data_IF_813714939389
#
_entry.id   IF_813714939389
#
_cell.length_a   1.000
_cell.length_b   1.000
_cell.length_c   1.000
_cell.angle_alpha   90.00
_cell.angle_beta   90.00
_cell.angle_gamma   90.00
#
_symmetry.space_group_name_H-M   'P 1'
#
loop_
_entity.id
_entity.type
_entity.pdbx_description
1 polymer ?
#
# COMPACT_ATOMS: atom_id res chain seq x y z
N UNK A 1 -30.45 32.92 14.60
CA UNK A 1 -29.38 32.54 13.95
C UNK A 1 -28.42 33.81 14.30
N UNK A 2 -27.12 33.64 15.48
CA UNK A 2 -26.53 34.74 15.28
C UNK A 2 -26.03 34.93 14.12
N UNK A 3 -25.18 36.59 13.65
CA UNK A 3 -24.37 36.73 12.29
C UNK A 3 -23.06 35.28 12.25
N UNK A 4 -22.07 35.02 13.54
CA UNK A 4 -21.44 34.20 13.69
C UNK A 4 -21.81 33.13 13.42
N UNK A 5 -23.07 32.68 13.80
CA UNK A 5 -23.47 31.00 13.51
C UNK A 5 -23.45 30.69 11.74
N UNK A 6 -23.80 31.71 10.98
CA UNK A 6 -24.05 31.91 9.49
C UNK A 6 -22.83 31.62 9.20
N UNK A 7 -21.77 32.71 9.43
CA UNK A 7 -20.77 32.69 8.81
C UNK A 7 -19.80 31.43 9.21
N UNK A 8 -19.47 31.08 10.11
CA UNK A 8 -19.27 29.68 10.76
C UNK A 8 -19.86 28.66 10.04
N UNK A 9 -20.80 28.78 10.06
CA UNK A 9 -21.81 27.73 9.22
C UNK A 9 -21.27 27.43 7.57
N UNK A 10 -21.12 28.97 6.75
CA UNK A 10 -20.88 29.01 5.56
C UNK A 10 -19.73 28.60 5.18
N UNK A 11 -19.09 28.94 5.95
CA UNK A 11 -17.21 28.50 6.45
C UNK A 11 -16.35 27.00 6.29
N UNK A 12 -17.78 26.29 7.05
CA UNK A 12 -17.34 24.59 7.66
C UNK A 12 -18.35 24.27 6.63
N UNK A 13 -18.99 24.29 5.58
CA UNK A 13 -19.44 24.09 4.31
C UNK A 13 -18.28 23.87 3.36
N UNK A 14 -17.53 25.73 3.19
CA UNK A 14 -16.78 25.18 2.06
C UNK A 14 -15.59 25.03 2.35
N UNK A 15 -15.14 24.90 3.77
CA UNK A 15 -13.87 23.83 4.01
C UNK A 15 -14.29 22.23 4.18
N UNK A 16 -15.84 21.47 4.06
CA UNK A 16 -16.02 20.44 4.49
C UNK A 16 -16.19 19.42 3.01
N UNK A 17 -16.24 20.62 1.87
CA UNK A 17 -16.38 20.76 0.42
C UNK A 17 -14.74 20.42 -0.05
N UNK A 18 -13.82 21.35 0.47
CA UNK A 18 -12.62 21.76 -0.48
C UNK A 18 -11.53 20.64 0.38
N UNK A 19 -11.68 20.08 1.71
CA UNK A 19 -11.06 18.81 2.34
C UNK A 19 -11.92 17.52 1.79
N UNK A 20 -13.48 17.38 1.22
CA UNK A 20 -13.48 16.20 0.75
C UNK A 20 -13.01 16.31 -0.42
N UNK A 21 -12.78 17.04 -1.52
CA UNK A 21 -12.16 17.05 -2.68
C UNK A 21 -10.57 16.65 -2.85
N UNK A 22 -9.93 16.96 -1.43
CA UNK A 22 -8.75 16.70 -1.25
C UNK A 22 -8.74 15.69 -0.90
N UNK A 23 -9.46 14.85 -0.10
CA UNK A 23 -9.52 13.44 0.34
C UNK A 23 -9.72 12.79 -0.76
N UNK A 24 -10.84 12.61 -1.30
CA UNK A 24 -10.97 11.94 -2.66
C UNK A 24 -9.64 11.87 -3.97
N UNK A 25 -9.44 12.48 -3.89
CA UNK A 25 -7.72 13.07 -4.80
C UNK A 25 -7.17 12.29 -4.25
N UNK A 26 -6.66 12.48 -2.44
CA UNK A 26 -5.46 11.67 -2.08
C UNK A 26 -5.86 10.12 -2.08
N UNK A 27 -6.71 10.18 -1.57
CA UNK A 27 -7.53 8.38 -1.92
C UNK A 27 -7.10 8.01 -3.47
N UNK A 28 -7.65 8.52 -3.99
CA UNK A 28 -7.49 7.86 -5.65
C UNK A 28 -5.74 7.73 -6.12
N UNK A 29 -5.20 8.82 -5.02
CA UNK A 29 -3.67 8.56 -5.69
C UNK A 29 -3.32 7.66 -4.80
N UNK A 30 -3.50 7.39 -3.73
CA UNK A 30 -2.54 6.14 -2.83
C UNK A 30 -3.32 5.39 -3.40
N UNK A 31 -4.38 4.72 -3.56
CA UNK A 31 -4.88 3.62 -4.80
C UNK A 31 -3.90 3.29 -5.81
N UNK A 32 -4.28 4.12 -6.76
CA UNK A 32 -3.20 3.85 -7.79
C UNK A 32 -1.52 3.48 -7.20
N UNK A 33 -1.12 4.20 -6.27
CA UNK A 33 0.49 3.79 -5.83
C UNK A 33 0.59 2.81 -5.57
N UNK A 34 -0.52 2.54 -4.46
CA UNK A 34 -0.55 0.62 -3.87
C UNK A 34 -0.60 -0.33 -4.74
N UNK A 35 -1.57 -0.13 -5.63
CA UNK A 35 -1.74 -1.00 -7.31
C UNK A 35 -0.06 -1.48 -7.73
N UNK A 36 0.41 -0.58 -7.71
CA UNK A 36 1.21 -0.33 -8.87
C UNK A 36 2.75 -0.73 -7.75
N UNK A 37 2.82 -0.81 -6.77
CA UNK A 37 3.76 -1.03 -5.51
C UNK A 37 3.27 -2.31 -5.70
N UNK A 38 2.26 -2.89 -5.10
CA UNK A 38 2.03 -4.56 -4.83
C UNK A 38 2.50 -5.24 -6.46
N UNK A 39 2.31 -5.01 -7.40
CA UNK A 39 2.42 -5.43 -8.53
C UNK A 39 4.02 -5.46 -8.72
N UNK A 40 5.11 -4.84 -8.42
CA UNK A 40 6.07 -4.36 -8.50
C UNK A 40 6.71 -5.24 -7.54
N UNK A 41 6.12 -5.36 -6.27
CA UNK A 41 6.81 -6.08 -5.00
C UNK A 41 6.73 -7.64 -5.16
N UNK A 42 5.30 -7.68 -6.10
CA UNK A 42 4.84 -9.07 -6.33
C UNK A 42 5.54 -9.73 -7.34
N UNK A 43 6.39 -9.03 -8.02
CA UNK A 43 7.02 -9.48 -9.56
C UNK A 43 8.26 -9.98 -9.06
N UNK A 44 8.80 -8.91 -7.90
CA UNK A 44 10.17 -8.89 -7.50
C UNK A 44 10.07 -10.29 -6.26
N UNK A 45 9.17 -10.18 -5.82
CA UNK A 45 9.24 -11.78 -4.98
C UNK A 45 9.04 -12.72 -5.69
N UNK A 46 8.10 -13.11 -7.09
CA UNK A 46 8.30 -13.86 -7.68
C UNK A 46 9.29 -14.32 -8.49
N UNK A 47 10.07 -13.22 -8.42
CA UNK A 47 11.78 -13.42 -9.23
C UNK A 47 12.17 -14.17 -8.08
N UNK A 48 12.38 -13.56 -6.94
CA UNK A 48 12.94 -14.06 -5.54
C UNK A 48 12.88 -15.78 -5.49
N UNK A 49 11.39 -15.99 -5.65
CA UNK A 49 11.32 -17.69 -5.24
C UNK A 49 11.83 -18.23 -6.41
N UNK A 50 11.91 -17.61 -7.60
CA UNK A 50 12.29 -18.52 -9.06
C UNK A 50 13.97 -18.61 -8.80
N UNK A 51 14.78 -17.62 -8.37
CA UNK A 51 16.17 -17.57 -8.03
C UNK A 51 16.48 -18.99 -6.81
N UNK A 52 15.45 -19.06 -5.42
CA UNK A 52 15.58 -19.51 -4.63
C UNK A 52 15.30 -20.94 -4.98
N UNK A 53 14.89 -21.61 -5.87
CA UNK A 53 14.40 -22.72 -6.41
C UNK A 53 15.39 -23.69 -7.26
N UNK A 54 15.51 -22.38 -8.38
CA UNK A 54 16.93 -22.49 -9.14
C UNK A 54 18.33 -23.14 -8.42
N UNK A 55 18.80 -22.15 -7.02
CA UNK A 55 19.83 -22.27 -7.08
C UNK A 55 19.85 -23.62 -6.17
N UNK A 56 18.66 -24.31 -5.59
CA UNK A 56 18.35 -25.48 -4.97
C UNK A 56 18.61 -26.56 -5.84
N UNK A 57 17.72 -26.50 -7.58
CA UNK A 57 17.94 -27.04 -8.18
C UNK A 57 19.07 -27.26 -8.70
N UNK A 58 19.83 -26.10 -8.81
CA UNK A 58 21.23 -26.00 -9.86
C UNK A 58 22.24 -26.65 -9.27
N UNK A 59 22.27 -26.35 -7.40
CA UNK A 59 22.87 -27.35 -6.80
C UNK A 59 23.00 -28.58 -6.85
N UNK A 60 21.97 -29.56 -7.32
CA UNK A 60 21.85 -30.90 -7.28
C UNK A 60 22.62 -31.29 -8.59
N UNK A 61 22.25 -30.48 -9.38
CA UNK A 61 22.90 -30.73 -11.28
C UNK A 61 24.67 -30.04 -11.19
N UNK A 62 25.03 -29.47 -10.28
CA UNK A 62 26.40 -29.12 -9.68
C UNK A 62 26.93 -30.41 -9.18
N UNK A 63 26.56 -30.68 -8.16
CA UNK A 63 27.13 -32.03 -7.92
C UNK A 63 27.12 -33.21 -8.77
N UNK A 64 26.15 -33.54 -9.56
CA UNK A 64 26.20 -34.80 -10.62
C UNK A 64 27.24 -34.44 -11.71
N UNK A 65 27.11 -33.33 -12.34
CA UNK A 65 28.10 -32.75 -12.85
C UNK A 65 29.59 -32.98 -12.73
N UNK A 66 29.94 -32.19 -11.51
CA UNK A 66 31.30 -32.20 -10.96
C UNK A 66 31.52 -34.24 -10.69
N UNK A 67 31.00 -34.75 -10.13
CA UNK A 67 30.94 -36.07 -9.82
C UNK A 67 31.46 -36.98 -11.38
N UNK A 68 31.17 -36.38 -12.19
CA UNK A 68 30.80 -37.09 -13.87
C UNK A 68 32.51 -37.25 -14.46
N UNK A 69 33.21 -35.65 -13.71
CA UNK A 69 34.56 -35.45 -14.95
C UNK A 69 35.62 -36.86 -14.43
N UNK A 70 36.26 -36.95 -13.35
CA UNK A 70 36.78 -38.56 -12.74
C UNK A 70 36.84 -39.90 -14.15
N UNK A 71 35.30 -39.78 -13.67
CA UNK A 71 35.09 -40.84 -14.97
C UNK A 71 34.78 -40.66 -16.38
N UNK A 72 35.41 -39.63 -16.93
CA UNK A 72 35.62 -39.40 -17.99
C UNK A 72 37.15 -39.76 -18.72
N UNK A 73 37.91 -39.93 -17.98
CA UNK A 73 38.97 -40.13 -18.15
C UNK A 73 39.71 -41.42 -16.93
N UNK A 74 38.83 -42.07 -16.26
CA UNK A 74 39.39 -43.23 -15.55
C UNK A 74 38.41 -44.36 -15.02
N UNK A 75 38.27 -45.32 -15.05
CA UNK A 75 37.73 -46.47 -14.75
C UNK A 75 38.03 -47.25 -13.68
N UNK A 76 37.71 -46.25 -12.54
CA UNK A 76 38.15 -47.12 -11.32
C UNK A 76 37.54 -48.14 -10.99
N UNK A 77 37.83 -49.20 -9.78
CA UNK A 77 36.86 -50.68 -9.69
C UNK A 77 35.63 -50.44 -9.26
N UNK A 78 34.26 -51.05 -10.00
CA UNK A 78 32.80 -50.70 -9.69
C UNK A 78 32.57 -51.02 -8.43
N UNK A 79 33.59 -51.39 -7.70
CA UNK A 79 32.84 -51.29 -6.13
C UNK A 79 33.11 -49.67 -5.57
N UNK A 80 34.43 -48.97 -5.78
CA UNK A 80 34.67 -47.88 -5.34
C UNK A 80 33.67 -46.50 -5.96
N UNK A 81 33.06 -46.77 -7.23
CA UNK A 81 32.13 -45.59 -7.66
C UNK A 81 30.97 -46.34 -7.08
N UNK A 82 30.26 -47.52 -6.73
CA UNK A 82 29.39 -47.81 -5.84
C UNK A 82 29.38 -47.08 -4.20
N UNK A 83 30.82 -46.76 -4.34
CA UNK A 83 31.08 -46.03 -2.81
C UNK A 83 30.86 -44.34 -2.68
N UNK A 84 31.36 -44.22 -3.89
CA UNK A 84 31.34 -43.03 -4.20
C UNK A 84 29.87 -42.48 -3.81
N UNK A 85 29.44 -43.06 -4.80
CA UNK A 85 27.85 -42.60 -5.26
C UNK A 85 27.00 -42.36 -4.01
N UNK A 86 27.23 -43.56 -2.98
CA UNK A 86 26.25 -43.88 -1.84
C UNK A 86 27.09 -42.66 -0.85
N UNK A 87 28.02 -42.08 -0.64
CA UNK A 87 28.57 -40.94 -0.35
C UNK A 87 27.84 -39.96 -0.32
N UNK A 88 27.38 -39.30 -1.70
CA UNK A 88 26.59 -38.79 -2.19
C UNK A 88 25.03 -37.94 -1.19
N UNK A 89 24.74 -39.79 -1.39
CA UNK A 89 23.12 -39.51 -0.88
C UNK A 89 23.88 -39.79 1.11
N UNK A 90 25.02 -39.86 1.36
CA UNK A 90 24.82 -40.25 2.63
C UNK A 90 25.16 -39.08 3.15
N UNK A 91 25.90 -38.11 2.87
CA UNK A 91 26.17 -36.36 3.38
C UNK A 91 24.78 -35.10 3.21
N UNK A 92 24.00 -36.10 2.13
CA UNK A 92 23.17 -35.44 1.27
C UNK A 92 21.63 -35.57 1.56
N UNK A 93 21.03 -35.18 2.13
CA UNK A 93 19.67 -35.97 2.87
C UNK A 93 18.43 -35.42 1.63
N UNK A 94 18.80 -34.05 1.12
CA UNK A 94 17.56 -33.77 0.20
C UNK A 94 17.57 -34.80 -0.69
N UNK A 95 18.58 -35.48 -1.45
CA UNK A 95 18.31 -36.64 -2.60
C UNK A 95 17.89 -38.35 -2.38
N UNK A 96 17.00 -38.46 -3.57
CA UNK A 96 16.38 -39.75 -3.10
C UNK A 96 17.20 -40.55 -3.68
N UNK A 97 17.79 -40.28 -5.01
CA UNK A 97 18.86 -41.48 -5.63
C UNK A 97 19.73 -40.95 -6.10
N UNK A 98 20.88 -41.84 -6.30
CA UNK A 98 21.80 -41.46 -6.94
C UNK A 98 22.13 -42.35 -8.14
N UNK A 99 22.48 -42.45 -9.46
CA UNK A 99 22.55 -43.44 -10.12
C UNK A 99 23.54 -43.32 -11.10
N UNK A 100 23.91 -44.25 -11.96
CA UNK A 100 25.02 -44.29 -13.08
C UNK A 100 24.92 -45.18 -14.38
N UNK A 101 24.96 -45.30 -15.53
CA UNK A 101 24.81 -46.32 -16.43
C UNK A 101 25.38 -46.05 -17.44
N UNK A 102 26.16 -46.71 -17.59
CA UNK A 102 27.15 -46.88 -19.05
C UNK A 102 26.73 -47.55 -20.02
N UNK A 103 27.17 -47.58 -21.26
CA UNK A 103 26.91 -47.93 -22.25
C UNK A 103 27.51 -49.95 -22.17
N UNK A 104 27.29 -50.66 -22.99
CA UNK A 104 27.80 -51.57 -22.80
C UNK A 104 29.77 -51.84 -23.22
N UNK A 105 30.27 -52.64 -21.70
CA UNK A 105 31.50 -52.35 -21.88
C UNK A 105 31.85 -51.00 -22.10
N UNK A 106 31.69 -50.45 -21.55
CA UNK A 106 32.09 -49.03 -21.96
C UNK A 106 32.96 -48.13 -20.45
N UNK A 107 32.85 -48.57 -19.34
CA UNK A 107 33.78 -48.48 -18.48
C UNK A 107 34.80 -49.20 -18.06
N UNK A 108 35.12 -50.54 -18.28
CA UNK A 108 36.24 -51.38 -18.02
C UNK A 108 36.16 -52.71 -19.16
N UNK A 109 35.03 -52.52 -20.19
CA UNK A 109 35.53 -53.39 -20.83
C UNK A 109 35.14 -55.38 -20.63
N UNK A 110 34.58 -55.60 -19.03
CA UNK A 110 34.65 -56.36 -18.36
C UNK A 110 33.23 -56.90 -17.66
N UNK A 111 32.13 -56.41 -18.84
CA UNK A 111 31.04 -56.59 -18.24
C UNK A 111 30.16 -58.05 -17.93
N UNK A 112 31.03 -59.17 -19.01
CA UNK A 112 30.53 -60.79 -18.78
C UNK A 112 30.56 -61.16 -17.49
N UNK A 113 31.66 -60.85 -16.53
CA UNK A 113 32.08 -60.70 -15.01
C UNK A 113 31.33 -61.02 -14.34
N UNK A 114 30.34 -59.53 -14.61
CA UNK A 114 29.60 -59.13 -13.27
C UNK A 114 27.89 -59.73 -13.42
N UNK A 115 27.60 -60.52 -14.73
CA UNK A 115 26.50 -60.70 -15.16
C UNK A 115 25.22 -61.14 -13.64
N UNK A 116 24.22 -60.85 -14.05
CA UNK A 116 23.18 -61.11 -12.97
C UNK A 116 23.83 -60.66 -11.21
N UNK A 117 24.89 -60.22 -11.15
CA UNK A 117 25.32 -59.10 -10.09
C UNK A 117 24.38 -58.14 -9.49
N UNK A 118 24.80 -57.49 -8.25
CA UNK A 118 24.12 -56.13 -7.62
C UNK A 118 24.93 -55.00 -8.50
N UNK A 119 23.74 -54.13 -8.37
CA UNK A 119 23.96 -52.73 -9.83
C UNK A 119 24.62 -53.44 -11.32
N UNK A 120 24.00 -54.59 -11.60
CA UNK A 120 24.18 -54.89 -13.27
C UNK A 120 22.94 -55.84 -13.89
N UNK A 121 22.83 -55.46 -15.13
CA UNK A 121 21.91 -56.47 -15.69
C UNK A 121 22.19 -57.60 -16.20
N UNK A 122 21.45 -58.60 -17.06
CA UNK A 122 21.59 -59.35 -17.64
C UNK A 122 23.13 -59.70 -18.24
N UNK A 123 23.66 -58.60 -18.97
CA UNK A 123 24.63 -58.90 -19.89
C UNK A 123 25.88 -58.20 -18.73
N UNK A 124 25.89 -57.81 -17.57
CA UNK A 124 26.43 -57.75 -16.51
C UNK A 124 27.19 -56.40 -16.89
N UNK A 125 26.88 -55.71 -17.72
CA UNK A 125 26.67 -53.65 -17.48
C UNK A 125 26.47 -53.12 -16.76
N UNK A 126 27.56 -52.41 -16.14
CA UNK A 126 27.55 -51.58 -14.90
C UNK A 126 26.51 -50.17 -15.18
N UNK A 127 25.37 -50.20 -13.95
CA UNK A 127 23.98 -50.32 -13.97
C UNK A 127 24.09 -49.80 -12.46
N UNK A 128 24.69 -49.42 -11.46
CA UNK A 128 24.56 -49.03 -10.03
C UNK A 128 23.32 -47.78 -9.83
N UNK A 129 21.79 -48.32 -9.26
CA UNK A 129 21.29 -47.49 -8.53
C UNK A 129 21.26 -47.28 -7.52
N UNK A 130 21.48 -46.31 -6.26
CA UNK A 130 22.00 -46.36 -5.04
C UNK A 130 20.32 -44.94 -4.38
N UNK A 131 19.54 -45.46 -3.62
CA UNK A 131 18.23 -45.03 -3.29
C UNK A 131 18.36 -44.91 -1.79
N UNK A 132 17.53 -44.43 -1.25
CA UNK A 132 16.56 -44.53 0.03
C UNK A 132 16.11 -45.50 0.24
N UNK A 133 16.00 -46.36 1.81
CA UNK A 133 15.28 -47.77 1.66
C UNK A 133 14.15 -46.94 2.42
N UNK A 134 13.71 -48.02 3.90
CA UNK A 134 12.76 -47.67 4.52
C UNK A 134 12.73 -46.80 5.97
N UNK A 135 14.06 -45.87 5.36
CA UNK A 135 14.41 -45.38 6.23
C UNK A 135 15.59 -43.66 5.50
N UNK A 136 15.72 -42.80 5.73
CA UNK A 136 16.39 -41.90 5.48
C UNK A 136 18.03 -42.16 5.66
N UNK A 137 18.66 -43.29 6.14
CA UNK A 137 19.60 -43.57 6.69
C UNK A 137 19.69 -44.71 5.78
N UNK A 138 19.18 -45.48 5.46
CA UNK A 138 19.17 -47.07 4.89
C UNK A 138 19.42 -45.99 3.19
N UNK A 139 20.44 -46.64 2.88
CA UNK A 139 20.66 -46.74 1.17
C UNK A 139 20.94 -47.99 0.41
N UNK A 140 19.78 -48.35 -0.51
CA UNK A 140 19.84 -49.45 -0.78
C UNK A 140 20.73 -49.53 -1.93
N UNK A 141 21.32 -50.90 -2.56
CA UNK A 141 21.80 -51.03 -4.09
C UNK A 141 21.09 -51.38 -4.76
N UNK A 142 20.28 -50.97 -6.06
CA UNK A 142 19.59 -52.37 -7.34
C UNK A 142 20.52 -51.57 -9.03
N UNK A 143 19.94 -52.41 -9.74
CA UNK A 143 20.72 -52.10 -10.65
C UNK A 143 19.22 -50.96 -11.52
N UNK A 144 19.98 -50.12 -12.36
CA UNK A 144 18.84 -49.05 -12.79
C UNK A 144 17.89 -49.89 -13.87
N UNK A 145 16.73 -49.34 -13.84
CA UNK A 145 15.84 -50.24 -14.78
C UNK A 145 15.25 -48.68 -15.72
N UNK A 146 14.64 -49.71 -16.88
CA UNK A 146 13.89 -48.83 -17.49
C UNK A 146 15.22 -48.17 -18.72
N UNK A 147 16.39 -48.05 -18.81
CA UNK A 147 17.14 -47.82 -19.28
C UNK A 147 17.25 -47.61 -21.11
N UNK A 148 16.64 -48.61 -21.59
CA UNK A 148 16.45 -49.14 -22.51
C UNK A 148 14.49 -48.72 -23.39
N UNK A 149 14.34 -48.38 -22.12
CA UNK A 149 12.42 -47.77 -22.67
C UNK A 149 12.31 -47.18 -23.41
N UNK A 150 11.46 -46.87 -24.32
CA UNK A 150 11.24 -45.14 -25.15
C UNK A 150 10.05 -44.29 -24.46
N UNK A 151 9.28 -44.93 -23.09
CA UNK A 151 8.66 -44.35 -22.05
C UNK A 151 9.45 -43.54 -21.08
N UNK A 152 8.41 -42.40 -20.61
CA UNK A 152 8.71 -41.04 -19.92
C UNK A 152 9.94 -42.03 -18.54
N UNK A 153 9.76 -43.29 -18.16
CA UNK A 153 10.57 -43.34 -17.26
C UNK A 153 11.86 -44.23 -17.72
N UNK A 154 12.12 -44.01 -18.87
CA UNK A 154 13.61 -44.45 -19.77
C UNK A 154 14.06 -42.89 -20.12
N UNK A 155 13.32 -41.87 -20.23
CA UNK A 155 13.97 -40.36 -20.34
C UNK A 155 15.40 -40.34 -19.87
N UNK A 156 15.55 -40.34 -18.17
CA UNK A 156 16.59 -40.49 -17.37
C UNK A 156 18.02 -40.37 -18.66
N UNK A 157 18.04 -41.57 -19.11
CA UNK A 157 19.11 -42.56 -19.81
C UNK A 157 18.28 -41.65 -21.17
N UNK A 158 17.99 -42.15 -21.75
CA UNK A 158 17.38 -41.87 -23.54
C UNK A 158 17.79 -40.51 -24.35
N UNK A 159 17.09 -39.52 -23.35
CA UNK A 159 17.18 -38.15 -23.78
C UNK A 159 18.81 -37.69 -23.82
N UNK A 160 19.12 -37.97 -22.79
CA UNK A 160 21.07 -37.61 -22.75
C UNK A 160 21.63 -38.76 -23.52
N UNK A 161 20.95 -39.72 -23.97
CA UNK A 161 21.78 -40.46 -25.15
C UNK A 161 22.14 -39.71 -26.12
N UNK A 162 20.55 -39.33 -26.48
CA UNK A 162 20.26 -38.73 -28.04
C UNK A 162 20.75 -37.65 -28.32
N UNK A 163 21.05 -36.60 -26.93
CA UNK A 163 21.06 -35.41 -27.48
C UNK A 163 22.41 -34.83 -27.10
N UNK A 164 23.34 -35.93 -26.35
CA UNK A 164 24.42 -35.34 -25.88
C UNK A 164 24.60 -34.40 -24.35
N UNK A 165 23.51 -33.84 -24.18
CA UNK A 165 22.97 -32.63 -23.20
C UNK A 165 22.81 -32.80 -21.90
N UNK A 166 22.95 -32.47 -21.04
CA UNK A 166 22.13 -32.03 -19.85
C UNK A 166 21.05 -32.19 -19.71
N UNK A 167 20.17 -32.86 -18.59
CA UNK A 167 18.94 -32.68 -18.91
C UNK A 167 18.29 -33.00 -17.48
N UNK A 168 17.06 -32.42 -16.76
CA UNK A 168 16.35 -32.54 -16.03
C UNK A 168 15.35 -32.88 -16.22
N UNK A 169 14.61 -34.59 -15.83
CA UNK A 169 13.61 -35.04 -16.62
C UNK A 169 12.17 -34.29 -16.43
N UNK A 170 11.59 -34.23 -16.76
CA UNK A 170 9.94 -34.20 -16.08
C UNK A 170 9.58 -35.39 -15.51
N UNK A 171 8.81 -35.18 -14.22
CA UNK A 171 7.99 -36.04 -13.37
C UNK A 171 8.26 -37.13 -13.93
N UNK A 172 8.30 -38.36 -13.44
CA UNK A 172 7.85 -39.70 -13.39
C UNK A 172 7.76 -40.87 -12.73
N UNK A 173 7.17 -41.93 -12.65
CA UNK A 173 7.15 -42.74 -11.59
C UNK A 173 8.49 -43.75 -11.67
N UNK A 174 9.02 -43.75 -10.98
CA UNK A 174 10.16 -44.98 -10.79
C UNK A 174 9.90 -46.16 -10.18
N UNK A 175 9.93 -47.29 -10.26
CA UNK A 175 9.84 -48.48 -9.29
C UNK A 175 10.84 -49.39 -8.98
N UNK A 176 10.65 -49.33 -7.60
CA UNK A 176 12.17 -49.36 -6.97
C UNK A 176 12.06 -50.94 -6.20
N UNK A 177 12.97 -51.80 -5.18
CA UNK A 177 13.02 -52.98 -5.02
C UNK A 177 11.24 -53.27 -3.97
N UNK A 178 10.59 -54.22 -4.37
CA UNK A 178 9.15 -54.43 -3.32
C UNK A 178 8.18 -53.81 -4.49
N UNK A 179 7.96 -53.42 -5.69
CA UNK A 179 7.48 -52.70 -6.29
C UNK A 179 6.38 -51.42 -5.62
N UNK A 180 7.25 -50.59 -4.99
CA UNK A 180 7.24 -49.49 -5.04
C UNK A 180 7.35 -48.47 -5.75
N UNK A 181 6.43 -47.71 -6.22
CA UNK A 181 6.47 -46.46 -7.30
C UNK A 181 6.83 -45.38 -6.66
N UNK A 182 8.00 -44.61 -6.67
CA UNK A 182 8.47 -43.41 -6.40
C UNK A 182 8.37 -42.51 -7.61
N UNK A 183 7.60 -41.19 -7.63
CA UNK A 183 7.02 -40.17 -8.09
C UNK A 183 8.41 -39.02 -7.51
N UNK A 184 9.37 -39.06 -8.76
CA UNK A 184 10.41 -37.95 -8.73
C UNK A 184 11.02 -37.03 -9.97
N UNK A 185 12.00 -36.41 -10.36
CA UNK A 185 12.49 -36.35 -11.32
C UNK A 185 14.24 -36.34 -11.18
N UNK A 186 14.56 -36.60 -12.33
CA UNK A 186 16.30 -36.82 -12.26
C UNK A 186 16.88 -35.83 -13.28
N UNK A 187 18.06 -35.65 -12.18
CA UNK A 187 19.39 -34.34 -12.67
C UNK A 187 20.17 -35.16 -13.68
N UNK A 188 20.09 -35.04 -14.77
CA UNK A 188 21.36 -35.96 -15.54
C UNK A 188 22.02 -35.51 -16.65
N UNK A 189 23.76 -35.90 -16.56
CA UNK A 189 24.49 -35.91 -17.19
C UNK A 189 25.23 -37.15 -18.29
N UNK A 190 25.22 -36.03 -19.81
CA UNK A 190 25.78 -37.55 -19.75
C UNK A 190 27.14 -37.44 -19.56
N UNK A 191 27.91 -38.65 -19.73
CA UNK A 191 29.50 -39.02 -20.01
C UNK A 191 29.78 -39.23 -21.32
N UNK A 192 30.03 -37.62 -21.71
CA UNK A 192 30.12 -37.34 -23.14
C UNK A 192 31.49 -36.92 -23.18
N UNK A 193 32.70 -37.59 -23.91
CA UNK A 193 34.50 -36.83 -24.20
C UNK A 193 34.81 -37.46 -25.16
N UNK A 194 35.53 -36.38 -25.88
CA UNK A 194 35.90 -36.84 -27.35
C UNK A 194 35.09 -37.55 -28.30
N UNK A 195 33.85 -36.82 -28.21
CA UNK A 195 32.82 -37.01 -29.09
C UNK A 195 32.14 -38.18 -29.13
N UNK A 196 32.53 -39.30 -28.30
CA UNK A 196 31.84 -40.27 -27.53
C UNK A 196 30.84 -40.49 -26.87
N UNK A 197 29.63 -41.00 -26.59
CA UNK A 197 29.06 -41.14 -25.15
C UNK A 197 29.75 -42.57 -24.19
N UNK A 198 29.49 -42.40 -23.14
CA UNK A 198 30.04 -43.82 -22.61
C UNK A 198 28.79 -44.31 -21.41
N UNK A 199 27.73 -43.15 -21.59
CA UNK A 199 26.60 -43.40 -20.41
C UNK A 199 26.01 -42.21 -19.56
N UNK A 200 25.72 -42.17 -18.85
CA UNK A 200 24.44 -41.15 -17.87
C UNK A 200 25.40 -41.36 -16.42
N UNK A 201 25.37 -40.45 -15.58
CA UNK A 201 25.54 -40.39 -14.42
C UNK A 201 23.70 -39.62 -13.48
N UNK A 202 23.18 -39.69 -13.23
CA UNK A 202 22.42 -38.88 -12.16
C UNK A 202 21.98 -38.76 -10.83
N UNK A 203 21.26 -38.34 -10.41
CA UNK A 203 20.51 -37.21 -9.19
C UNK A 203 19.27 -37.11 -8.88
N UNK A 204 18.55 -37.75 -8.25
CA UNK A 204 17.17 -37.73 -8.34
C UNK A 204 16.55 -37.39 -6.92
N UNK A 205 15.04 -36.05 -7.59
CA UNK A 205 14.80 -35.66 -5.91
C UNK A 205 13.35 -36.55 -6.02
N UNK A 206 12.91 -36.93 -4.69
CA UNK A 206 11.79 -37.44 -4.72
C UNK A 206 10.52 -36.24 -4.79
N UNK A 207 9.85 -36.35 -5.49
CA UNK A 207 8.20 -34.93 -5.73
C UNK A 207 7.99 -34.60 -4.08
N UNK A 208 7.88 -35.82 -3.65
CA UNK A 208 6.98 -35.41 -2.10
C UNK A 208 7.83 -34.31 -0.98
N UNK A 209 9.32 -34.87 -1.23
CA UNK A 209 10.68 -34.18 -0.28
C UNK A 209 10.34 -32.51 -1.00
N UNK A 210 10.10 -32.55 -2.52
CA UNK A 210 10.20 -31.35 -2.93
C UNK A 210 9.06 -29.75 -2.41
N UNK A 211 7.97 -31.01 -2.80
CA UNK A 211 6.58 -30.64 -2.37
C UNK A 211 6.77 -30.21 -0.90
N UNK A 212 6.87 -30.79 0.15
CA UNK A 212 7.17 -30.38 1.28
C UNK A 212 8.11 -29.02 1.94
N UNK A 213 9.34 -29.20 1.02
CA UNK A 213 10.29 -28.03 0.88
C UNK A 213 9.32 -26.79 0.43
N UNK A 214 9.19 -26.81 -0.80
CA UNK A 214 8.79 -25.30 -1.60
C UNK A 214 7.04 -25.26 -1.29
N UNK A 215 6.56 -26.30 -1.96
CA UNK A 215 5.22 -25.97 -1.62
C UNK A 215 4.16 -25.41 -1.14
N UNK A 216 4.83 -26.09 0.27
CA UNK A 216 4.09 -25.46 1.46
C UNK A 216 4.41 -23.55 1.85
N UNK A 217 5.45 -23.31 1.49
CA UNK A 217 5.70 -21.88 1.13
C UNK A 217 4.72 -20.93 1.05
N UNK A 218 5.05 -20.02 1.33
CA UNK A 218 4.07 -18.74 1.79
C UNK A 218 4.69 -17.36 0.64
N UNK A 219 4.38 -17.03 -0.52
CA UNK A 219 5.26 -16.43 -1.58
C UNK A 219 4.98 -15.02 -0.72
N UNK A 220 4.28 -14.43 -0.50
CA UNK A 220 4.15 -13.05 0.02
C UNK A 220 3.23 -12.63 1.25
N UNK A 221 3.62 -11.91 2.46
CA UNK A 221 2.55 -11.87 2.86
C UNK A 221 2.10 -12.78 3.91
N UNK A 222 2.65 -14.31 3.99
CA UNK A 222 1.93 -15.45 4.47
C UNK A 222 0.43 -15.42 3.41
N UNK A 223 0.65 -15.43 2.81
CA UNK A 223 -0.79 -15.67 1.33
C UNK A 223 0.28 -15.99 0.42
N UNK A 224 -1.09 -16.67 -0.49
CA UNK A 224 -0.20 -17.28 -1.95
C UNK A 224 -0.17 -18.31 -1.97
N UNK A 225 0.41 -19.05 -3.28
CA UNK A 225 1.08 -20.15 -3.03
C UNK A 225 2.39 -20.75 -4.27
N UNK A 226 3.19 -21.20 -4.29
CA UNK A 226 4.07 -22.19 -5.23
C UNK A 226 4.12 -23.07 -5.73
N UNK A 227 4.36 -22.97 -7.12
CA UNK A 227 3.99 -24.07 -8.15
C UNK A 227 5.34 -24.07 -9.26
N UNK A 228 5.83 -25.59 -9.35
CA UNK A 228 7.39 -25.77 -9.93
C UNK A 228 6.44 -26.81 -10.95
N UNK A 229 6.70 -26.30 -12.35
CA UNK A 229 6.15 -26.84 -13.31
C UNK A 229 7.11 -27.33 -14.60
N UNK A 230 7.06 -28.42 -14.97
CA UNK A 230 7.84 -29.30 -15.93
C UNK A 230 8.33 -28.34 -17.35
N UNK A 231 8.54 -28.77 -18.56
CA UNK A 231 8.56 -28.13 -19.30
C UNK A 231 7.69 -28.74 -20.55
N UNK A 232 7.18 -29.98 -19.96
CA UNK A 232 5.84 -30.82 -20.67
C UNK A 232 4.50 -30.30 -20.01
N UNK A 233 4.39 -29.30 -18.95
CA UNK A 233 3.49 -29.04 -18.06
C UNK A 233 2.94 -29.49 -16.99
N UNK A 234 4.07 -30.65 -16.64
CA UNK A 234 4.20 -31.40 -15.41
C UNK A 234 3.71 -30.53 -14.18
N UNK A 235 2.97 -30.49 -13.11
CA UNK A 235 3.49 -30.25 -11.87
C UNK A 235 4.83 -31.06 -11.10
N UNK A 236 5.96 -30.47 -10.72
CA UNK A 236 6.70 -31.10 -9.93
C UNK A 236 6.61 -30.47 -8.24
N UNK A 237 5.79 -29.71 -8.02
CA UNK A 237 5.46 -28.58 -6.93
C UNK A 237 4.04 -28.05 -7.00
N UNK A 238 2.79 -28.22 -6.17
CA UNK A 238 1.96 -27.93 -6.35
C UNK A 238 1.56 -27.35 -5.26
N UNK A 239 1.53 -26.14 -4.62
CA UNK A 239 1.49 -25.73 -3.11
C UNK A 239 -0.79 -24.83 -3.28
N UNK A 240 -1.26 -25.05 -4.41
CA UNK A 240 -2.36 -24.77 -4.76
C UNK A 240 -2.82 -26.05 -3.89
N UNK A 241 -2.90 -26.79 -3.95
CA UNK A 241 -3.51 -28.86 -4.65
C UNK A 241 -2.44 -29.71 -4.62
N UNK A 242 -1.58 -30.09 -3.47
CA UNK A 242 -0.53 -31.07 -3.73
C UNK A 242 -0.92 -32.80 -4.65
N UNK A 243 -2.51 -32.97 -4.36
CA UNK A 243 -2.37 -33.91 -5.03
C UNK A 243 -2.34 -33.81 -6.63
N UNK A 244 -2.04 -33.00 -7.23
CA UNK A 244 -2.10 -32.45 -8.77
C UNK A 244 -0.19 -33.10 -8.71
N UNK A 245 0.64 -33.50 -7.64
CA UNK A 245 2.07 -33.17 -7.94
C UNK A 245 2.04 -34.79 -9.01
N UNK A 246 2.74 -34.61 -9.90
CA UNK A 246 2.89 -35.46 -10.80
C UNK A 246 1.81 -35.33 -11.99
N UNK A 247 0.98 -35.00 -12.05
CA UNK A 247 -0.24 -34.53 -12.92
C UNK A 247 0.04 -33.26 -13.98
N UNK A 248 -0.15 -33.52 -15.07
CA UNK A 248 -0.58 -32.46 -16.07
C UNK A 248 -1.21 -31.29 -16.16
N UNK A 249 -1.04 -30.34 -16.32
CA UNK A 249 -2.19 -28.93 -16.42
C UNK A 249 -3.27 -29.88 -17.31
N UNK A 250 -4.55 -29.55 -16.56
CA UNK A 250 -5.34 -30.59 -16.63
C UNK A 250 -6.34 -29.83 -17.91
N UNK A 251 -6.55 -28.78 -17.78
CA UNK A 251 -6.79 -27.60 -18.68
C UNK A 251 -6.30 -27.45 -20.46
N UNK A 252 -6.82 -28.32 -21.09
CA UNK A 252 -6.25 -27.93 -22.67
C UNK A 252 -5.94 -26.92 -22.81
N UNK A 253 -6.17 -25.62 -22.96
CA UNK A 253 -6.33 -24.50 -23.49
C UNK A 253 -5.14 -23.71 -22.58
N UNK A 254 -5.16 -24.25 -21.37
CA UNK A 254 -4.17 -23.52 -20.25
C UNK A 254 -2.78 -24.49 -20.30
N UNK A 255 -3.14 -25.76 -20.80
CA UNK A 255 -1.88 -26.62 -21.35
C UNK A 255 -1.18 -26.31 -22.75
N UNK A 256 -1.90 -26.07 -23.51
CA UNK A 256 -1.21 -25.12 -24.83
C UNK A 256 -0.65 -23.92 -24.57
N UNK A 257 -1.51 -22.64 -23.85
CA UNK A 257 -0.80 -21.60 -23.67
C UNK A 257 0.50 -21.77 -22.96
N UNK A 258 0.56 -22.68 -21.61
CA UNK A 258 1.99 -22.81 -20.78
C UNK A 258 2.92 -23.24 -21.90
N UNK A 259 2.78 -24.50 -22.70
CA UNK A 259 3.78 -25.33 -23.47
C UNK A 259 3.92 -24.11 -24.50
N UNK A 260 3.50 -22.73 -25.13
CA UNK A 260 3.76 -21.88 -25.89
C UNK A 260 4.51 -20.99 -25.19
N UNK A 261 3.78 -20.03 -24.61
CA UNK A 261 4.58 -19.08 -23.92
C UNK A 261 5.55 -20.01 -22.59
N UNK A 262 5.94 -21.09 -22.31
CA UNK A 262 7.51 -21.32 -21.68
C UNK A 262 8.52 -21.31 -22.28
N UNK A 263 8.53 -22.00 -23.58
CA UNK A 263 9.57 -21.99 -24.29
C UNK A 263 10.18 -20.68 -25.08
N UNK A 264 9.29 -19.42 -24.73
CA UNK A 264 9.87 -18.49 -25.22
C UNK A 264 10.82 -17.72 -24.07
N UNK A 265 11.24 -18.23 -23.34
CA UNK A 265 11.73 -18.01 -22.25
C UNK A 265 11.32 -16.56 -21.46
N UNK A 266 10.62 -15.53 -21.56
CA UNK A 266 10.48 -14.35 -21.15
C UNK A 266 8.81 -14.95 -19.72
N UNK A 267 8.95 -13.67 -19.31
CA UNK A 267 8.05 -13.94 -17.98
C UNK A 267 7.04 -13.31 -18.66
N UNK A 268 5.76 -13.81 -17.89
CA UNK A 268 4.36 -13.99 -18.65
C UNK A 268 3.61 -13.80 -17.27
N UNK A 269 2.29 -13.31 -17.17
CA UNK A 269 1.34 -13.35 -16.55
C UNK A 269 -0.12 -13.59 -16.57
N UNK A 270 -0.84 -14.24 -15.68
CA UNK A 270 -2.53 -14.09 -15.60
C UNK A 270 -3.11 -14.15 -15.01
N UNK A 271 -4.19 -13.83 -14.80
CA UNK A 271 -5.67 -13.32 -13.51
C UNK A 271 -6.41 -14.49 -14.21
N UNK A 272 -6.78 -15.52 -12.90
CA UNK A 272 -7.61 -16.41 -12.76
C UNK A 272 -7.94 -16.50 -10.92
N UNK A 273 -9.40 -17.24 -10.68
CA UNK A 273 -9.39 -17.79 -9.65
C UNK A 273 -9.41 -16.91 -7.95
N UNK A 274 -9.38 -15.52 -8.73
CA UNK A 274 -9.25 -14.83 -7.91
C UNK A 274 -7.79 -14.33 -6.96
N UNK A 275 -6.82 -14.64 -7.75
CA UNK A 275 -5.21 -14.54 -8.21
C UNK A 275 -4.58 -13.74 -9.48
N UNK A 276 -3.39 -13.33 -8.97
CA UNK A 276 -2.84 -13.12 -10.10
C UNK A 276 -1.39 -13.86 -10.05
N UNK A 277 -1.73 -14.87 -11.11
CA UNK A 277 -0.31 -15.93 -11.90
C UNK A 277 0.76 -15.15 -12.16
N UNK A 278 2.48 -15.06 -11.27
CA UNK A 278 3.66 -15.24 -12.10
C UNK A 278 4.41 -15.88 -12.55
N UNK A 279 4.48 -16.14 -13.66
CA UNK A 279 5.30 -17.37 -14.49
C UNK A 279 6.60 -17.01 -14.62
N UNK A 280 8.12 -17.68 -14.28
CA UNK A 280 9.08 -17.39 -14.49
C UNK A 280 9.88 -18.75 -15.18
N UNK A 281 10.16 -18.54 -16.30
CA UNK A 281 10.77 -19.74 -17.21
C UNK A 281 12.35 -19.23 -16.81
N UNK A 282 12.90 -20.81 -16.08
CA UNK A 282 14.19 -21.04 -15.67
C UNK A 282 15.05 -21.81 -16.62
N UNK A 283 16.45 -22.02 -16.69
CA UNK A 283 17.32 -23.57 -16.92
C UNK A 283 17.40 -24.23 -15.24
N UNK A 284 17.68 -25.34 -15.26
CA UNK A 284 18.45 -25.95 -14.59
C UNK A 284 20.02 -26.41 -15.47
N UNK A 285 20.75 -25.70 -14.34
CA UNK A 285 22.28 -26.06 -15.42
C UNK A 285 22.28 -25.95 -16.43
N UNK A 286 23.06 -26.58 -17.24
CA UNK A 286 22.73 -26.59 -18.49
C UNK A 286 21.99 -27.39 -19.75
N UNK A 287 20.80 -27.28 -18.95
CA UNK A 287 19.78 -28.16 -19.56
C UNK A 287 18.71 -26.74 -20.57
N UNK A 288 18.78 -26.88 -21.92
CA UNK A 288 18.43 -25.88 -22.41
C UNK A 288 16.83 -25.50 -22.68
N UNK A 289 16.16 -26.86 -22.29
CA UNK A 289 14.25 -26.49 -21.64
C UNK A 289 14.19 -25.82 -20.53
N UNK A 290 13.32 -24.66 -20.61
CA UNK A 290 12.37 -23.71 -19.14
C UNK A 290 12.02 -25.16 -18.87
N UNK A 291 12.19 -24.70 -17.05
CA UNK A 291 11.15 -25.15 -16.34
C UNK A 291 10.79 -23.95 -15.89
N UNK A 292 9.44 -23.92 -15.62
CA UNK A 292 8.76 -22.26 -14.66
C UNK A 292 8.16 -22.66 -13.27
N UNK A 293 8.87 -21.39 -12.36
CA UNK A 293 8.24 -21.23 -11.37
C UNK A 293 6.58 -20.88 -11.46
N UNK A 294 6.00 -20.46 -10.80
CA UNK A 294 4.85 -20.22 -10.79
C UNK A 294 4.98 -19.82 -9.08
N UNK A 295 4.38 -18.41 -9.51
CA UNK A 295 4.07 -17.71 -7.88
C UNK A 295 2.31 -17.14 -8.09
N UNK A 296 1.51 -17.59 -7.35
CA UNK A 296 0.45 -17.13 -7.49
C UNK A 296 -0.25 -16.53 -6.12
N UNK A 297 -0.92 -14.98 -5.96
CA UNK A 297 -0.63 -13.81 -5.07
C UNK A 297 -2.41 -13.58 -5.09
N UNK A 298 -3.13 -13.41 -3.79
CA UNK A 298 -4.70 -13.58 -4.05
C UNK A 298 -4.48 -11.96 -4.08
N UNK A 299 -5.83 -11.86 -5.14
CA UNK A 299 -5.90 -10.15 -5.59
C UNK A 299 -6.80 -9.12 -4.15
N UNK A 300 -7.07 -10.40 -3.24
CA UNK A 300 -7.61 -9.86 -1.96
C UNK A 300 -6.46 -9.17 -0.89
N UNK A 301 -4.93 -9.61 -1.16
CA UNK A 301 -4.40 -8.38 -0.64
C UNK A 301 -3.80 -6.99 -1.27
N UNK A 302 -4.53 -6.53 -2.21
CA UNK A 302 -4.65 -5.23 -2.36
C UNK A 302 -5.99 -4.59 -1.58
N UNK A 303 -6.85 -5.37 -1.08
CA UNK A 303 -8.42 -4.89 -0.14
C UNK A 303 -7.74 -4.95 1.18
N UNK A 304 -7.19 -5.35 2.46
CA UNK A 304 -6.83 -5.21 3.07
C UNK A 304 -5.83 -4.18 3.56
N UNK A 305 -4.61 -4.28 2.60
CA UNK A 305 -3.72 -2.67 2.21
C UNK A 305 -4.31 -1.38 2.30
N UNK A 306 -5.37 -1.82 0.98
CA UNK A 306 -6.47 -0.39 0.94
C UNK A 306 -6.67 0.34 1.86
N UNK A 307 -7.66 -1.04 2.64
CA UNK A 307 -8.80 -0.27 3.71
C UNK A 307 -7.81 -0.04 5.27
N UNK A 308 -6.90 -0.10 5.14
CA UNK A 308 -6.12 0.56 6.30
C UNK A 308 -5.28 1.85 5.64
N UNK A 309 -5.24 2.14 4.56
CA UNK A 309 -4.33 3.39 4.45
C UNK A 309 -5.61 3.80 4.06
N UNK A 310 -7.20 3.64 3.48
CA UNK A 310 -8.29 4.42 3.96
C UNK A 310 -8.43 4.99 5.22
N UNK A 311 -9.01 3.91 6.04
CA UNK A 311 -8.56 4.48 7.49
C UNK A 311 -8.11 5.35 8.04
N UNK A 312 -6.55 5.55 7.56
CA UNK A 312 -4.97 6.47 8.14
C UNK A 312 -5.56 8.09 7.21
N UNK A 313 -6.03 7.71 5.99
CA UNK A 313 -6.40 8.87 5.12
C UNK A 313 -7.41 9.64 6.03
N UNK A 314 -8.61 8.70 6.34
CA UNK A 314 -9.89 9.29 6.58
C UNK A 314 -9.55 9.95 8.01
N UNK A 315 -8.96 9.29 8.83
CA UNK A 315 -8.43 9.95 10.55
C UNK A 315 -7.62 10.77 10.14
N UNK A 316 -6.56 11.22 9.32
CA UNK A 316 -5.79 12.13 9.09
C UNK A 316 -6.82 13.63 8.56
N UNK A 317 -7.58 13.31 7.84
CA UNK A 317 -8.57 14.44 7.01
C UNK A 317 -9.58 14.75 8.44
N UNK A 318 -10.09 14.02 8.76
CA UNK A 318 -10.81 14.31 9.96
C UNK A 318 -10.32 14.95 11.06
N UNK A 319 -9.28 14.53 11.77
CA UNK A 319 -8.27 15.23 12.87
C UNK A 319 -8.06 17.37 12.39
N UNK A 320 -7.45 16.97 10.85
CA UNK A 320 -7.50 18.57 10.26
C UNK A 320 -8.27 19.15 10.27
N UNK A 321 -9.72 18.43 9.70
CA UNK A 321 -10.96 19.28 9.61
C UNK A 321 -11.41 19.91 10.54
N UNK A 322 -11.02 18.80 12.16
CA UNK A 322 -11.30 19.76 13.26
C UNK A 322 -10.43 20.19 14.08
N UNK A 323 -9.04 20.72 14.03
CA UNK A 323 -8.47 21.02 14.40
C UNK A 323 -8.69 22.86 13.50
N UNK A 324 -8.99 22.61 11.98
CA UNK A 324 -9.37 24.40 10.82
C UNK A 324 -10.46 24.59 12.16
N UNK A 325 -11.36 23.87 12.39
CA UNK A 325 -12.92 24.52 13.18
C UNK A 325 -12.46 25.30 14.15
N UNK A 326 -11.82 24.31 15.26
CA UNK A 326 -11.32 24.54 16.66
C UNK A 326 -10.57 25.75 16.42
N UNK A 327 -9.94 26.40 15.13
CA UNK A 327 -8.92 27.52 15.10
C UNK A 327 -9.59 28.77 14.58
N UNK A 328 -10.44 28.40 14.07
CA UNK A 328 -11.14 29.63 13.59
C UNK A 328 -12.27 29.78 14.48
N UNK A 329 -12.79 28.68 15.39
CA UNK A 329 -13.95 29.06 16.35
C UNK A 329 -13.04 30.30 17.42
N UNK A 330 -11.81 29.66 17.83
CA UNK A 330 -10.69 30.64 18.77
C UNK A 330 -10.93 32.20 17.78
N UNK A 331 -10.04 31.96 16.66
CA UNK A 331 -10.07 33.53 16.27
C UNK A 331 -11.56 34.64 15.38
N UNK A 332 -12.35 33.72 15.54
CA UNK A 332 -14.04 34.36 15.60
C UNK A 332 -14.47 35.02 16.95
N UNK A 333 -13.74 34.28 17.92
CA UNK A 333 -13.96 34.67 19.52
C UNK A 333 -13.68 35.76 19.95
N UNK A 334 -11.79 35.47 19.63
CA UNK A 334 -10.95 36.42 20.07
C UNK A 334 -11.31 38.06 19.08
N UNK A 335 -11.20 38.10 17.97
CA UNK A 335 -11.13 39.31 16.82
C UNK A 335 -12.36 39.77 16.71
N UNK A 336 -13.23 39.14 16.28
CA UNK A 336 -14.77 39.61 15.71
C UNK A 336 -15.60 40.08 16.48
N UNK A 337 -15.73 39.22 17.68
CA UNK A 337 -17.23 39.07 18.56
C UNK A 337 -17.21 39.91 19.51
N UNK A 338 -15.67 40.25 20.25
CA UNK A 338 -15.40 40.75 21.14
C UNK A 338 -15.17 42.14 20.56
N UNK A 339 -14.69 42.78 19.90
CA UNK A 339 -14.93 44.13 18.86
C UNK A 339 -16.37 44.70 18.54
N UNK A 340 -17.30 43.54 18.03
CA UNK A 340 -18.69 43.63 18.29
C UNK A 340 -19.34 44.08 19.02
N UNK A 341 -19.47 42.79 20.19
CA UNK A 341 -19.90 43.22 21.55
C UNK A 341 -19.28 44.94 21.93
N UNK A 342 -18.01 45.02 22.10
CA UNK A 342 -18.02 46.45 22.30
C UNK A 342 -18.47 47.64 21.64
N UNK A 343 -18.88 47.35 20.63
CA UNK A 343 -19.37 48.20 19.69
C UNK A 343 -21.03 48.75 20.20
N UNK A 344 -21.25 47.45 20.42
CA UNK A 344 -22.52 47.30 20.85
C UNK A 344 -23.12 47.88 21.92
N UNK A 345 -22.32 47.67 23.02
CA UNK A 345 -22.46 47.96 24.80
C UNK A 345 -22.11 49.60 24.53
N UNK A 346 -21.20 49.98 23.30
CA UNK A 346 -20.84 51.85 23.70
C UNK A 346 -22.33 52.34 22.71
N UNK A 347 -22.68 51.49 21.46
CA UNK A 347 -23.93 52.26 21.32
C UNK A 347 -25.28 51.97 21.96
N UNK A 348 -25.20 51.07 23.23
CA UNK A 348 -26.20 51.16 24.62
C UNK A 348 -26.30 52.47 25.52
N UNK A 349 -24.81 52.80 25.59
CA UNK A 349 -24.35 53.81 26.18
C UNK A 349 -24.44 55.09 25.60
N UNK A 350 -24.72 55.46 24.90
CA UNK A 350 -24.97 56.26 24.01
C UNK A 350 -26.78 56.17 23.87
N UNK A 351 -27.24 55.53 23.47
CA UNK A 351 -29.00 55.07 23.31
C UNK A 351 -29.51 55.48 24.75
N UNK A 352 -28.64 55.37 26.25
CA UNK A 352 -29.63 55.70 27.61
C UNK A 352 -28.70 57.04 27.80
N UNK A 353 -28.52 57.47 26.73
CA UNK A 353 -27.92 59.02 27.02
C UNK A 353 -26.36 58.94 27.94
N UNK A 354 -25.95 58.01 28.20
CA UNK A 354 -24.85 58.47 28.66
C UNK A 354 -23.71 58.97 27.50
N UNK A 355 -23.69 60.19 27.27
CA UNK A 355 -22.44 61.09 26.40
C UNK A 355 -21.62 61.25 26.64
N UNK A 356 -20.74 60.48 28.21
CA UNK A 356 -19.80 60.59 28.59
C UNK A 356 -18.54 59.92 28.17
N UNK A 357 -19.32 58.42 28.27
CA UNK A 357 -18.41 56.88 27.63
C UNK A 357 -18.21 57.40 26.63
N UNK A 358 -16.72 56.73 26.48
CA UNK A 358 -16.12 56.40 25.62
C UNK A 358 -15.27 54.99 25.08
N UNK A 359 -15.47 55.04 23.85
CA UNK A 359 -14.79 53.45 23.57
C UNK A 359 -14.03 54.06 22.26
N UNK A 360 -12.63 53.05 22.76
CA UNK A 360 -11.47 53.40 22.03
C UNK A 360 -11.17 51.48 21.44
N UNK A 361 -10.34 51.55 20.21
CA UNK A 361 -10.07 50.73 19.49
C UNK A 361 -8.96 50.43 18.84
N UNK A 362 -7.39 49.92 19.80
CA UNK A 362 -6.24 50.30 19.04
C UNK A 362 -6.19 49.54 17.63
N UNK A 363 -6.92 49.11 17.41
CA UNK A 363 -6.91 48.69 15.64
C UNK A 363 -7.53 49.31 14.78
N UNK A 364 -6.74 49.83 13.53
CA UNK A 364 -7.27 49.66 12.26
C UNK A 364 -8.08 49.33 11.14
N UNK A 365 -8.75 48.56 12.36
CA UNK A 365 -10.02 47.65 11.07
C UNK A 365 -11.45 48.41 11.08
N UNK A 366 -12.26 47.75 10.88
CA UNK A 366 -14.19 48.42 10.83
C UNK A 366 -14.49 48.02 11.57
N UNK A 367 -13.97 47.47 12.48
CA UNK A 367 -14.58 47.88 13.64
C UNK A 367 -14.15 49.07 14.74
N UNK A 368 -12.70 49.37 14.53
CA UNK A 368 -12.05 50.54 14.86
C UNK A 368 -12.69 51.76 14.12
N UNK A 369 -12.75 51.37 13.24
CA UNK A 369 -13.52 53.02 12.00
C UNK A 369 -15.41 52.85 12.97
N UNK A 370 -15.86 51.94 12.68
CA UNK A 370 -17.26 52.00 13.40
C UNK A 370 -17.00 52.52 14.54
N UNK A 371 -16.26 52.20 15.95
CA UNK A 371 -16.14 52.88 16.84
C UNK A 371 -15.70 54.63 16.81
N UNK A 372 -14.67 54.99 15.93
CA UNK A 372 -14.75 56.08 15.71
C UNK A 372 -15.49 57.23 15.31
N UNK A 373 -16.41 56.30 14.34
CA UNK A 373 -17.71 57.17 13.88
C UNK A 373 -19.15 57.11 14.82
N UNK A 374 -18.88 55.76 15.73
CA UNK A 374 -19.70 56.43 16.90
C UNK A 374 -19.21 57.05 17.78
N UNK A 375 -18.20 57.17 18.08
CA UNK A 375 -17.32 58.46 19.20
C UNK A 375 -17.89 60.00 17.98
N UNK A 376 -17.87 60.43 16.47
CA UNK A 376 -18.24 61.40 16.47
C UNK A 376 -19.68 61.80 16.54
N UNK A 377 -20.26 60.56 16.17
CA UNK A 377 -21.81 61.27 16.51
C UNK A 377 -21.91 61.71 18.09
N UNK A 378 -21.16 60.82 18.64
CA UNK A 378 -21.62 61.13 20.81
C UNK A 378 -21.19 62.67 20.24
N UNK A 379 -20.17 63.06 19.60
CA UNK A 379 -19.43 64.26 20.29
C UNK A 379 -20.50 65.37 19.44
N UNK A 380 -21.31 64.97 18.57
CA UNK A 380 -22.19 65.89 17.97
C UNK A 380 -23.55 65.79 18.31
N UNK A 381 -23.65 64.95 19.09
CA UNK A 381 -24.93 64.69 20.04
C UNK A 381 -24.81 65.66 21.54
N UNK A 382 -23.33 65.09 21.83
CA UNK A 382 -23.02 66.43 23.03
C UNK A 382 -23.30 68.04 22.47
N UNK A 383 -22.94 68.16 21.80
CA UNK A 383 -22.43 69.52 21.08
C UNK A 383 -24.20 70.30 20.58
N UNK A 384 -24.99 69.27 19.97
CA UNK A 384 -26.26 69.81 20.31
C UNK A 384 -27.15 70.09 21.63
N UNK A 385 -26.83 68.76 22.67
CA UNK A 385 -27.22 69.43 23.79
C UNK A 385 -26.35 70.45 24.69
N UNK A 386 -25.67 70.67 24.24
CA UNK A 386 -24.66 72.05 24.85
C UNK A 386 -25.29 73.28 24.19
N UNK A 387 -25.76 73.17 23.17
CA UNK A 387 -25.86 74.51 22.44
C UNK A 387 -28.16 74.78 22.94
N UNK A 388 -28.52 73.16 23.08
CA UNK A 388 -29.48 73.40 23.93
C UNK A 388 -29.74 74.05 25.05
N UNK A 389 -28.64 73.43 25.77
CA UNK A 389 -28.44 74.21 27.06
C UNK A 389 -28.47 75.85 27.39
N UNK A 390 -27.63 75.89 26.40
CA UNK A 390 -26.73 77.71 25.91
C UNK A 390 -28.03 78.36 25.90
N UNK A 391 -29.31 77.79 24.59
CA UNK A 391 -30.09 78.64 23.89
C UNK A 391 -31.17 78.80 25.61
N UNK A 392 -31.24 77.29 26.84
CA UNK A 392 -32.17 77.53 27.41
C UNK A 392 -31.52 78.83 28.63
N UNK A 393 -30.59 78.61 28.89
CA UNK A 393 -29.81 79.86 29.52
C UNK A 393 -30.44 81.15 29.00
N UNK A 394 -30.16 81.75 27.74
CA UNK A 394 -30.22 82.79 27.27
C UNK A 394 -31.43 83.39 27.12
N UNK A 395 -32.17 82.15 26.67
CA UNK A 395 -33.82 81.97 26.94
C UNK A 395 -34.62 82.34 28.37
N UNK A 396 -33.78 81.69 29.44
CA UNK A 396 -33.82 82.53 30.91
C UNK A 396 -33.43 83.59 31.39
N UNK A 397 -32.12 84.25 30.78
CA UNK A 397 -31.84 85.44 31.27
C UNK A 397 -33.05 86.36 30.27
N UNK A 398 -33.53 86.30 28.91
CA UNK A 398 -33.46 87.07 28.09
C UNK A 398 -35.34 87.18 28.88
N UNK A 399 -35.97 86.13 29.22
CA UNK A 399 -37.04 86.03 30.35
C UNK A 399 -37.00 86.62 31.58
N UNK A 400 -35.95 87.44 32.34
CA UNK A 400 -35.53 87.50 33.15
C UNK A 400 -35.49 89.06 32.93
N UNK A 401 -34.48 89.63 31.99
CA UNK A 401 -34.58 90.83 31.28
C UNK A 401 -36.64 91.41 30.93
N UNK A 402 -36.93 90.59 30.35
CA UNK A 402 -38.58 90.34 29.75
C UNK A 402 -39.34 91.61 31.38
N UNK A 403 -39.56 90.34 31.90
CA UNK A 403 -39.97 90.50 33.66
C UNK A 403 -39.56 91.81 34.38
N UNK A 404 -38.03 92.26 34.14
CA UNK A 404 -37.64 93.39 34.79
C UNK A 404 -38.60 94.24 33.86
N UNK A 405 -38.31 94.49 32.68
CA UNK A 405 -39.20 95.28 31.69
C UNK A 405 -40.32 95.55 31.89
N UNK A 406 -40.99 94.73 32.15
CA UNK A 406 -42.48 94.64 32.44
C UNK A 406 -42.68 95.40 34.01
N UNK A 407 -41.89 94.90 34.42
CA UNK A 407 -41.90 95.85 35.98
C UNK A 407 -41.90 97.31 35.97
N UNK A 408 -40.36 97.52 34.96
CA UNK A 408 -40.54 99.06 34.96
C UNK A 408 -41.78 99.62 34.14
N UNK A 409 -42.12 98.80 33.23
CA UNK A 409 -43.69 99.55 32.16
C UNK A 409 -44.36 99.49 32.78
N UNK A 410 -44.63 98.90 34.30
CA UNK A 410 -45.79 98.88 34.90
C UNK A 410 -45.61 100.17 36.16
N UNK A 411 -44.38 100.35 36.30
CA UNK A 411 -43.86 101.30 37.25
C UNK A 411 -44.26 102.69 36.66
N UNK A 412 -43.58 102.66 35.57
CA UNK A 412 -44.17 103.96 34.66
C UNK A 412 -45.49 104.26 34.35
N UNK A 413 -45.99 103.43 34.25
CA UNK A 413 -47.67 103.20 33.94
C UNK A 413 -48.76 103.93 35.21
N UNK A 414 -48.21 103.28 36.21
CA UNK A 414 -48.45 104.25 37.84
C UNK A 414 -48.15 105.12 37.78
N UNK A 415 -46.98 105.42 37.07
CA UNK A 415 -46.18 107.44 37.40
C UNK A 415 -47.66 107.98 36.68
N UNK A 416 -47.37 107.51 35.34
CA UNK A 416 -48.59 108.21 34.72
C UNK A 416 -49.61 108.45 35.09
N UNK A 417 -49.90 107.42 35.27
CA UNK A 417 -51.78 107.44 36.21
C UNK A 417 -51.55 108.26 37.27
N UNK A 418 -50.46 108.61 38.09
CA UNK A 418 -50.75 109.38 39.20
C UNK A 418 -50.39 110.75 38.67
N UNK A 419 -50.07 110.82 37.32
CA UNK A 419 -49.84 112.63 36.94
C UNK A 419 -51.40 112.69 36.45
N UNK A 420 -52.05 111.88 35.66
CA UNK A 420 -53.05 112.26 35.14
C UNK A 420 -53.78 112.16 35.86
N UNK A 421 -54.11 111.33 37.36
CA UNK A 421 -55.00 111.67 38.40
C UNK A 421 -55.19 113.50 38.97
N UNK A 422 -53.36 113.49 39.43
CA UNK A 422 -52.78 114.86 39.93
C UNK A 422 -53.50 116.73 38.49
N UNK A 423 -53.32 116.32 37.42
CA UNK A 423 -53.94 116.86 35.84
C UNK A 423 -55.55 117.19 36.40
N UNK A 424 -56.35 115.56 36.39
CA UNK A 424 -57.12 116.03 36.88
C UNK A 424 -57.55 116.59 37.96
N UNK A 425 -57.42 116.45 39.06
CA UNK A 425 -57.56 117.19 40.58
C UNK A 425 -56.98 118.82 40.34
N UNK A 426 -56.31 118.87 39.19
CA UNK A 426 -55.68 120.67 39.48
C UNK A 426 -56.87 121.41 38.25
N UNK A 427 -57.85 120.65 37.71
CA UNK A 427 -57.99 120.77 36.42
C UNK A 427 -60.07 121.18 37.19
N UNK A 428 -60.55 120.53 38.54
CA UNK A 428 -61.24 120.95 39.24
C UNK A 428 -61.64 122.08 40.05
N UNK A 429 -60.19 122.74 40.10
CA UNK A 429 -60.43 124.25 41.12
C UNK A 429 -60.28 125.75 40.33
N UNK A 430 -60.35 125.59 39.63
CA UNK A 430 -60.54 127.19 38.52
C UNK A 430 -61.64 127.48 37.99
N UNK A 431 -61.90 128.93 39.13
CA UNK A 431 -62.91 129.56 38.90
C UNK A 431 -63.65 130.46 37.35
N UNK A 432 -64.61 131.14 37.21
CA UNK A 432 -65.02 131.78 35.66
C UNK A 432 -64.43 132.99 36.23
N UNK A 433 -64.73 133.56 35.10
CA UNK A 433 -65.43 134.79 34.98
C UNK A 433 -66.24 135.50 33.43
N UNK A 434 -67.15 136.34 34.34
CA UNK A 434 -68.14 136.93 33.44
C UNK A 434 -67.77 137.01 31.92
N UNK A 435 -68.91 137.55 31.12
CA UNK A 435 -69.63 138.28 30.45
C UNK A 435 -70.96 137.46 29.75
#
# INVERSE_FOLDING_TARGET
MSIRFRISLYLSIVLFIGFGILASISCYTAYKKLEQEVVNSSEITAERWTYEVKDYLDTGMGIIRGFRFPLLFSAPPRNQIISALKEILKVNDHYFGARLAYEPNSLDGNDLEFQNTLGHDSTGRFIPYLHRGQTKEEIVLEAAKYYDSLGPEGDWYQVPKKTKSHYATDPYYYEIKGKVKILMMSLMVPLYVNDQFYGVAGLDYQLEELQQRIGVKKPFQDLGYLTLISPKGIYAVNGFDSNRVGEKISDAKELEYYLSKSQEGEKFTTDSDGYTHYYFPFHIGKDKRYWVMQVSIPNSIYKEAILSILFKAFTYTLAVLIAVILCLNVIFQKLITAGLLKAVGFSEEIADGNLIAQSSHDKKDEIGTLLSSMNKMRENLLKVLREIGGSANTLRDTSEKMADSSRNFLTSLKLKLLLLKNLLLLSKNSPLPHK
#
